data_IF_366401755278
#
_entry.id   IF_366401755278
#
_cell.length_a   1.000
_cell.length_b   1.000
_cell.length_c   1.000
_cell.angle_alpha   90.00
_cell.angle_beta   90.00
_cell.angle_gamma   90.00
#
_symmetry.space_group_name_H-M   'P 1'
#
loop_
_entity.id
_entity.type
_entity.pdbx_description
1 polymer ?
#
# COMPACT_ATOMS: atom_id res chain seq x y z
N UNK A 1 -2.60 20.71 12.21
CA UNK A 1 -3.77 20.56 11.81
C UNK A 1 -4.49 19.57 11.32
N UNK A 2 -5.00 18.66 12.36
CA UNK A 2 -5.53 17.09 12.18
C UNK A 2 -6.86 17.12 11.57
N UNK A 3 -6.47 16.22 10.31
CA UNK A 3 -6.67 15.93 9.03
C UNK A 3 -7.91 14.52 9.67
N UNK A 4 -8.96 14.16 9.85
CA UNK A 4 -9.21 13.15 10.28
C UNK A 4 -9.77 12.09 9.05
N UNK A 5 -9.37 11.56 8.24
CA UNK A 5 -10.01 10.47 7.17
C UNK A 5 -10.87 9.43 7.78
N UNK A 6 -12.04 9.90 7.92
CA UNK A 6 -12.89 8.89 8.37
C UNK A 6 -13.37 7.10 7.37
N UNK A 7 -13.10 7.27 6.37
CA UNK A 7 -13.06 6.33 5.50
C UNK A 7 -11.92 6.35 4.62
N UNK A 8 -11.18 5.58 4.05
CA UNK A 8 -9.88 5.27 3.46
C UNK A 8 -10.39 3.96 2.15
N UNK A 9 -11.36 3.18 2.85
CA UNK A 9 -11.78 2.19 1.72
C UNK A 9 -12.97 3.20 0.45
N UNK A 10 -13.18 3.82 0.69
CA UNK A 10 -14.37 4.20 -0.63
C UNK A 10 -13.66 4.69 -1.18
N UNK A 11 -11.97 5.63 -0.76
CA UNK A 11 -10.99 5.86 -2.28
C UNK A 11 -10.44 4.63 -3.06
N UNK A 12 -10.19 3.68 -1.76
CA UNK A 12 -9.68 2.75 -2.65
C UNK A 12 -10.69 1.85 -3.47
N UNK A 13 -11.36 1.53 -3.13
CA UNK A 13 -12.48 1.07 -4.14
C UNK A 13 -13.07 1.88 -5.58
N UNK A 14 -12.94 3.46 -5.42
CA UNK A 14 -12.93 4.16 -6.31
C UNK A 14 -11.84 3.85 -7.46
N UNK A 15 -10.35 4.03 -6.97
CA UNK A 15 -9.65 3.46 -7.34
C UNK A 15 -9.25 2.16 -7.94
N UNK A 16 -9.69 1.32 -7.78
CA UNK A 16 -10.04 -0.04 -8.61
C UNK A 16 -11.06 0.03 -9.45
N UNK A 17 -12.12 0.36 -8.97
CA UNK A 17 -13.21 0.89 -10.42
C UNK A 17 -12.41 1.57 -11.55
N UNK A 18 -12.06 2.59 -10.90
CA UNK A 18 -11.32 3.20 -12.41
C UNK A 18 -9.59 2.45 -13.01
N UNK A 19 -9.11 1.26 -12.13
CA UNK A 19 -8.71 0.32 -12.77
C UNK A 19 -9.19 -0.85 -13.63
N UNK A 20 -10.20 -1.02 -13.08
CA UNK A 20 -11.12 -1.90 -13.74
C UNK A 20 -11.80 -1.44 -15.10
N UNK A 21 -12.10 -0.01 -14.70
CA UNK A 21 -12.22 0.78 -16.29
C UNK A 21 -11.22 0.76 -16.88
N UNK A 22 -9.89 1.00 -16.88
CA UNK A 22 -8.85 1.07 -17.50
C UNK A 22 -8.45 -0.21 -18.36
N UNK A 23 -8.55 -1.34 -17.78
CA UNK A 23 -8.29 -3.23 -18.47
C UNK A 23 -9.43 -2.77 -19.49
N UNK A 24 -10.82 -2.76 -19.42
CA UNK A 24 -12.02 -2.19 -20.93
C UNK A 24 -11.40 -1.38 -21.69
N UNK A 25 -10.94 -0.18 -21.13
CA UNK A 25 -10.70 1.05 -22.27
C UNK A 25 -9.59 1.28 -22.91
N UNK A 26 -8.72 -0.16 -22.66
CA UNK A 26 -6.93 -0.16 -23.73
C UNK A 26 -6.84 1.30 -23.25
N UNK A 27 -6.79 2.14 -22.56
CA UNK A 27 -6.51 3.49 -22.32
C UNK A 27 -4.95 3.51 -22.42
N UNK A 28 -3.86 4.08 -23.26
CA UNK A 28 -2.81 3.99 -23.50
C UNK A 28 -2.40 5.24 -22.78
N UNK A 29 -0.95 5.76 -21.71
CA UNK A 29 -0.61 6.69 -21.34
C UNK A 29 0.15 6.31 -20.33
N UNK A 30 1.49 7.73 -20.53
CA UNK A 30 2.49 7.41 -19.24
C UNK A 30 1.87 7.81 -17.99
N UNK A 31 0.97 8.98 -18.43
CA UNK A 31 0.31 9.04 -16.35
C UNK A 31 -0.56 7.63 -15.96
N UNK A 32 -1.00 7.22 -16.90
CA UNK A 32 -1.85 6.24 -16.38
C UNK A 32 -0.87 4.60 -16.52
N UNK A 33 0.31 4.44 -16.60
CA UNK A 33 1.00 3.56 -16.29
C UNK A 33 1.67 4.10 -14.95
N UNK A 34 1.71 5.37 -14.66
CA UNK A 34 2.72 5.78 -13.04
C UNK A 34 1.48 5.46 -12.37
N UNK A 35 0.48 5.92 -12.50
CA UNK A 35 -1.22 5.60 -11.57
C UNK A 35 -1.33 4.13 -10.92
N UNK A 36 -1.44 3.18 -12.56
CA UNK A 36 -1.51 1.75 -12.13
C UNK A 36 -0.06 1.18 -11.67
N UNK A 37 0.74 1.77 -11.81
CA UNK A 37 1.96 1.27 -11.08
C UNK A 37 1.65 1.33 -9.91
N UNK A 38 1.75 2.78 -8.91
CA UNK A 38 1.58 3.35 -8.22
C UNK A 38 0.22 2.79 -6.82
N UNK A 39 -0.55 2.33 -7.93
CA UNK A 39 -1.91 1.58 -7.51
C UNK A 39 -1.75 0.25 -7.17
N UNK A 40 -0.83 -0.68 -7.75
CA UNK A 40 -0.22 -2.24 -7.49
C UNK A 40 1.05 -2.28 -6.49
N UNK A 41 1.43 -0.98 -6.35
CA UNK A 41 2.75 -1.19 -5.30
C UNK A 41 2.06 -0.78 -3.92
N UNK A 42 1.09 -0.28 -3.88
CA UNK A 42 0.79 0.44 -2.76
C UNK A 42 -0.64 -0.52 -1.97
N UNK A 43 -1.62 -0.30 -2.75
CA UNK A 43 -3.34 -0.84 -2.31
C UNK A 43 -3.47 -2.47 -1.95
N UNK A 44 -2.97 -3.31 -2.99
CA UNK A 44 -3.13 -4.30 -2.16
C UNK A 44 -2.11 -4.91 -1.06
N UNK A 45 -1.12 -4.35 -1.04
CA UNK A 45 -0.69 -4.61 0.25
C UNK A 45 -1.12 -3.77 1.60
N UNK A 46 -1.40 -2.30 1.31
CA UNK A 46 -2.32 -1.62 2.38
C UNK A 46 -3.39 -2.00 2.62
N UNK A 47 -4.73 -2.94 1.63
CA UNK A 47 -5.78 -3.35 2.15
C UNK A 47 -5.61 -4.93 2.91
N UNK A 48 -4.35 -5.14 2.59
CA UNK A 48 -4.06 -6.72 3.57
C UNK A 48 -3.76 -6.69 4.82
N UNK A 49 -2.87 -5.64 5.10
CA UNK A 49 -2.72 -5.15 6.36
C UNK A 49 -3.89 -4.29 7.19
N UNK A 50 -4.51 -3.66 6.63
CA UNK A 50 -5.89 -3.13 7.39
C UNK A 50 -6.85 -4.06 7.32
N UNK A 51 -6.55 -5.59 6.77
CA UNK A 51 -7.65 -6.65 6.83
C UNK A 51 -6.95 -7.40 8.22
N UNK A 52 -5.60 -7.46 8.09
CA UNK A 52 -5.17 -8.27 9.25
C UNK A 52 -4.46 -7.42 10.73
N UNK A 53 -4.43 -6.31 10.66
CA UNK A 53 -4.03 -5.06 11.35
C UNK A 53 -4.97 -4.22 11.66
N UNK A 54 -6.63 -4.62 11.96
CA UNK A 54 -7.59 -3.14 11.81
C UNK A 54 -7.70 -2.55 12.81
N UNK A 55 -6.73 -2.50 14.11
CA UNK A 55 -7.01 -1.70 14.99
C UNK A 55 -5.99 -0.02 14.81
N UNK A 56 -6.02 0.44 15.95
CA UNK A 56 -4.65 2.01 15.41
C UNK A 56 -3.49 1.33 16.26
N UNK A 57 -3.59 0.72 17.71
CA UNK A 57 -2.54 0.40 18.27
C UNK A 57 -1.68 -0.71 17.95
N UNK A 58 -2.27 -1.75 17.05
CA UNK A 58 -1.36 -2.58 16.26
C UNK A 58 0.33 -1.96 15.63
N UNK A 59 -0.32 -0.76 14.81
CA UNK A 59 1.19 -0.37 13.93
C UNK A 59 0.83 1.09 14.07
N UNK A 60 2.08 1.64 14.05
CA UNK A 60 2.56 3.21 13.84
C UNK A 60 1.90 3.54 12.25
N UNK A 61 2.26 4.78 12.40
CA UNK A 61 1.56 5.35 10.87
C UNK A 61 2.83 4.79 9.61
N UNK A 62 4.25 5.17 10.17
CA UNK A 62 5.24 4.99 9.16
C UNK A 62 5.37 3.69 9.33
N UNK A 63 5.08 2.82 10.48
CA UNK A 63 5.25 1.07 10.13
C UNK A 63 4.14 0.79 9.17
N UNK A 64 2.49 1.52 9.24
CA UNK A 64 1.68 0.70 8.00
C UNK A 64 2.28 0.81 6.81
N UNK A 65 2.78 2.36 6.12
CA UNK A 65 3.24 2.59 5.26
C UNK A 65 4.18 1.58 5.12
N UNK A 66 5.40 1.52 5.44
CA UNK A 66 6.30 0.65 5.24
C UNK A 66 6.43 -0.57 4.64
N UNK A 67 5.48 -1.54 6.09
CA UNK A 67 4.63 -3.13 5.60
C UNK A 67 3.59 -2.64 4.81
N UNK A 68 3.10 -2.14 4.01
CA UNK A 68 2.24 -2.15 3.15
C UNK A 68 2.76 -2.11 2.03
N UNK A 69 4.06 -1.44 1.76
CA UNK A 69 4.69 -1.39 0.23
C UNK A 69 5.68 -3.15 0.14
N UNK A 70 6.06 -3.04 1.17
CA UNK A 70 6.76 -4.78 1.38
C UNK A 70 5.95 -5.46 1.68
N UNK A 71 4.70 -5.73 1.75
CA UNK A 71 3.93 -6.43 1.60
C UNK A 71 3.22 -6.57 0.41
N UNK A 72 2.90 -5.70 -0.60
CA UNK A 72 2.90 -5.42 -1.71
C UNK A 72 3.99 -6.23 -2.63
N UNK A 73 4.90 -5.75 -2.54
CA UNK A 73 6.48 -6.65 -3.38
C UNK A 73 6.46 -8.12 -2.96
N UNK A 74 5.75 -8.68 -1.63
CA UNK A 74 5.89 -10.04 -1.72
C UNK A 74 4.46 -10.74 -2.09
N UNK A 75 3.47 -10.22 -2.19
CA UNK A 75 2.47 -10.19 -2.56
C UNK A 75 1.94 -10.62 -4.17
N UNK A 76 2.81 -9.28 -5.07
CA UNK A 76 2.50 -9.28 -6.23
C UNK A 76 3.22 -10.59 -7.31
N UNK A 77 4.61 -11.43 -6.41
CA UNK A 77 5.04 -12.60 -7.87
C UNK A 77 4.18 -13.21 -6.60
N UNK A 78 4.01 -13.79 -5.88
CA UNK A 78 3.18 -14.83 -5.24
C UNK A 78 2.04 -14.97 -6.10
N UNK A 79 1.01 -13.98 -6.40
CA UNK A 79 -0.31 -13.84 -7.43
C UNK A 79 0.19 -14.42 -8.45
N UNK A 80 1.51 -13.65 -9.47
CA UNK A 80 2.24 -14.36 -10.61
C UNK A 80 1.94 -15.69 -10.81
N UNK A 81 2.51 -16.14 -9.57
CA UNK A 81 3.19 -17.69 -9.41
C UNK A 81 1.61 -18.21 -9.46
N UNK A 82 0.85 -18.20 -8.63
CA UNK A 82 -0.02 -18.60 -8.70
C UNK A 82 -0.80 -18.43 -9.89
N UNK A 83 -0.91 -17.85 -10.33
CA UNK A 83 -1.70 -17.30 -11.69
C UNK A 83 -1.12 -17.93 -13.04
N UNK A 84 0.19 -18.91 -12.77
CA UNK A 84 0.92 -19.30 -14.17
C UNK A 84 0.31 -20.29 -13.86
N UNK A 85 -0.21 -21.16 -12.38
CA UNK A 85 -0.63 -22.70 -13.06
C UNK A 85 -2.44 -22.53 -13.42
N UNK A 86 -2.77 -20.96 -13.98
CA UNK A 86 -3.88 -20.76 -14.04
C UNK A 86 -4.11 -21.14 -16.00
N UNK A 87 -4.89 -20.97 -16.36
CA UNK A 87 -5.24 -21.33 -17.50
C UNK A 87 -4.85 -20.16 -18.26
N UNK A 88 -4.90 -19.18 -18.09
CA UNK A 88 -4.81 -17.85 -18.92
C UNK A 88 -3.01 -17.52 -19.06
N UNK A 89 -2.55 -18.53 -18.12
CA UNK A 89 -1.02 -17.94 -18.06
C UNK A 89 -0.77 -16.47 -17.24
N UNK A 90 0.92 -15.82 -16.92
CA UNK A 90 1.36 -15.06 -16.65
C UNK A 90 1.20 -13.40 -17.63
N UNK A 91 0.22 -13.27 -18.09
CA UNK A 91 -0.49 -12.29 -18.81
C UNK A 91 -0.95 -11.38 -18.27
N UNK A 92 -0.57 -9.88 -18.53
CA UNK A 92 -1.14 -8.47 -17.93
C UNK A 92 -2.87 -8.51 -17.78
N UNK A 93 -3.13 -8.56 -18.54
CA UNK A 93 -4.84 -8.79 -17.99
C UNK A 93 -5.08 -9.65 -16.78
N UNK A 94 -5.13 -11.08 -16.92
CA UNK A 94 -4.94 -11.57 -15.93
C UNK A 94 -4.49 -11.03 -14.36
N UNK A 95 -3.09 -10.60 -14.49
CA UNK A 95 -2.31 -10.33 -13.19
C UNK A 95 -2.96 -9.06 -12.76
N UNK A 96 -3.84 -8.11 -13.51
CA UNK A 96 -4.23 -7.07 -13.43
C UNK A 96 -5.86 -7.47 -12.23
N UNK A 97 -6.55 -8.31 -13.68
CA UNK A 97 -8.02 -8.72 -12.69
C UNK A 97 -7.76 -9.47 -11.34
N UNK A 98 -6.65 -10.22 -11.51
CA UNK A 98 -6.62 -11.20 -10.34
C UNK A 98 -6.18 -10.20 -9.21
N UNK A 99 -5.10 -9.21 -9.04
CA UNK A 99 -4.92 -7.94 -8.26
C UNK A 99 -6.17 -7.53 -7.76
N UNK A 100 -7.01 -6.94 -8.42
CA UNK A 100 -8.39 -6.57 -8.35
C UNK A 100 -8.82 -7.00 -7.76
N UNK A 101 -9.50 -8.08 -7.94
CA UNK A 101 -10.35 -9.26 -7.09
C UNK A 101 -9.78 -9.18 -5.62
N UNK A 102 -8.78 -9.22 -5.75
CA UNK A 102 -7.75 -9.79 -3.99
C UNK A 102 -7.59 -8.52 -3.30
N UNK A 103 -8.22 -7.30 -4.28
CA UNK A 103 -7.76 -5.97 -3.44
C UNK A 103 -9.36 -5.76 -3.05
N UNK A 104 -9.93 -5.64 -3.92
CA UNK A 104 -11.82 -5.51 -3.51
C UNK A 104 -11.98 -6.86 -2.27
N UNK A 105 -11.69 -7.85 -2.04
CA UNK A 105 -12.07 -9.09 -0.84
C UNK A 105 -11.38 -8.40 0.24
N UNK A 106 -9.93 -8.34 -0.24
CA UNK A 106 -9.12 -7.49 1.45
C UNK A 106 -9.92 -6.34 2.11
N UNK A 107 -10.35 -5.21 1.07
CA UNK A 107 -11.06 -4.30 1.60
C UNK A 107 -12.54 -4.39 2.10
N UNK A 108 -13.50 -5.75 1.60
CA UNK A 108 -14.64 -6.12 2.17
C UNK A 108 -14.24 -6.76 3.51
N UNK A 109 -13.33 -7.49 3.66
CA UNK A 109 -12.72 -8.42 4.75
C UNK A 109 -12.16 -7.12 5.93
N UNK A 110 -11.58 -6.49 5.36
CA UNK A 110 -10.65 -5.10 6.21
C UNK A 110 -12.18 -4.26 7.08
N UNK A 111 -13.17 -3.92 6.10
CA UNK A 111 -14.51 -3.35 6.69
C UNK A 111 -15.32 -3.82 7.39
N UNK A 112 -15.35 -5.51 7.36
CA UNK A 112 -16.18 -6.51 8.36
C UNK A 112 -15.47 -6.75 9.70
N UNK A 113 -14.27 -6.96 9.57
CA UNK A 113 -13.34 -7.11 10.51
C UNK A 113 -13.24 -5.22 11.44
N UNK A 114 -13.23 -4.77 10.73
CA UNK A 114 -13.25 -3.40 11.20
C UNK A 114 -14.75 -2.92 11.90
N UNK A 115 -15.96 -3.32 11.23
CA UNK A 115 -16.90 -3.32 12.15
C UNK A 115 -17.41 -4.22 13.05
N UNK A 116 -16.60 -5.17 13.15
CA UNK A 116 -16.16 -5.77 14.81
C UNK A 116 -15.79 -5.31 15.57
N UNK A 117 -14.95 -3.80 15.14
CA UNK A 117 -14.38 -3.69 16.33
C UNK A 117 -15.04 -1.94 17.01
N UNK A 118 -15.43 -2.07 18.08
CA UNK A 118 -15.92 -0.57 19.24
C UNK A 118 -15.38 0.48 18.28
N UNK A 119 -16.13 1.18 18.24
CA UNK A 119 -15.94 2.75 18.02
C UNK A 119 -14.90 3.24 18.26
N UNK A 120 -14.27 3.39 19.56
CA UNK A 120 -12.85 3.81 20.06
C UNK A 120 -11.56 3.44 19.37
N UNK A 121 -11.75 2.20 19.31
CA UNK A 121 -10.28 1.07 18.11
C UNK A 121 -10.47 0.84 17.02
N UNK A 122 -11.36 1.67 16.68
CA UNK A 122 -11.62 1.94 14.67
C UNK A 122 -10.15 2.58 14.53
N UNK A 123 -9.54 1.79 13.62
CA UNK A 123 -8.39 2.83 12.90
C UNK A 123 -9.37 4.35 12.81
N UNK A 124 -8.79 5.31 12.58
CA UNK A 124 -8.93 6.56 11.78
C UNK A 124 -7.55 6.91 11.56
N UNK A 125 -7.19 7.59 10.11
CA UNK A 125 -6.11 8.01 9.90
C UNK A 125 -6.34 9.12 10.52
N UNK A 126 -5.85 9.41 11.59
CA UNK A 126 -5.51 10.25 12.67
C UNK A 126 -3.70 10.87 11.33
N UNK A 127 -3.84 11.82 11.05
CA UNK A 127 -2.39 12.60 10.41
C UNK A 127 -1.92 13.28 11.56
N UNK A 128 -1.20 12.04 12.39
CA UNK A 128 -0.46 13.14 13.47
C UNK A 128 0.56 13.62 12.86
N UNK A 129 0.48 14.64 12.25
CA UNK A 129 2.26 15.37 11.93
C UNK A 129 2.63 16.08 13.52
N UNK A 130 2.99 15.30 14.20
CA UNK A 130 3.76 15.45 15.12
C UNK A 130 5.03 14.77 14.16
N UNK A 131 5.53 15.85 13.12
CA UNK A 131 6.78 15.94 12.54
C UNK A 131 7.57 14.99 13.95
N UNK A 132 8.13 14.03 13.32
CA UNK A 132 9.26 13.32 14.05
C UNK A 132 10.16 13.89 14.81
N UNK A 133 9.92 13.87 15.90
CA UNK A 133 10.77 14.87 16.87
C UNK A 133 12.23 14.31 16.81
N UNK A 134 12.80 15.29 15.64
CA UNK A 134 14.03 15.12 15.11
C UNK A 134 15.17 15.69 16.19
N UNK A 135 15.10 15.98 16.97
CA UNK A 135 15.73 16.50 18.09
C UNK A 135 16.21 16.28 19.21
N UNK A 136 16.01 14.29 19.21
CA UNK A 136 16.53 13.37 20.15
C UNK A 136 17.90 12.25 19.79
N UNK A 137 17.68 12.27 18.63
CA UNK A 137 18.32 11.50 17.64
C UNK A 137 20.07 11.54 18.90
N UNK A 138 20.70 10.69 18.98
CA UNK A 138 21.99 10.62 19.31
C UNK A 138 22.69 10.66 17.88
N UNK A 139 24.32 11.47 18.38
CA UNK A 139 24.97 11.54 17.56
C UNK A 139 25.51 10.79 16.29
N UNK A 140 25.52 9.28 17.26
CA UNK A 140 25.62 8.18 16.32
C UNK A 140 24.47 7.68 15.26
N UNK A 141 22.82 8.31 15.90
CA UNK A 141 22.00 7.86 14.41
C UNK A 141 21.81 8.73 13.85
N UNK A 142 22.25 10.26 13.49
CA UNK A 142 22.71 11.65 12.89
C UNK A 142 23.78 10.96 12.01
N UNK A 143 25.12 10.17 12.31
CA UNK A 143 26.28 9.87 11.51
C UNK A 143 25.51 8.47 10.60
N UNK A 144 25.05 7.38 11.08
CA UNK A 144 24.39 6.37 10.68
C UNK A 144 23.30 6.93 9.68
N UNK A 145 22.48 7.42 9.85
CA UNK A 145 21.64 8.34 8.60
C UNK A 145 22.40 9.04 7.70
N UNK A 146 23.24 9.57 8.32
CA UNK A 146 24.13 10.99 6.65
C UNK A 146 25.29 9.50 5.90
N UNK A 147 25.85 8.37 6.60
CA UNK A 147 26.22 7.42 6.18
C UNK A 147 25.07 6.80 5.42
N UNK A 148 24.20 6.12 5.60
CA UNK A 148 23.29 5.80 4.96
C UNK A 148 22.58 6.53 3.35
N UNK A 149 22.09 7.78 3.59
CA UNK A 149 21.90 8.45 2.48
C UNK A 149 22.85 8.66 1.38
N UNK A 150 24.32 8.72 2.11
CA UNK A 150 25.52 8.80 1.28
C UNK A 150 25.79 7.77 0.53
N UNK A 151 25.29 6.57 1.04
CA UNK A 151 25.56 5.17 -0.01
C UNK A 151 24.53 5.01 -0.93
N UNK A 152 23.04 5.44 -0.94
CA UNK A 152 22.22 5.31 -1.65
C UNK A 152 22.22 6.35 -2.64
N UNK A 153 23.35 7.19 -2.21
CA UNK A 153 23.96 8.48 -3.59
C UNK A 153 24.67 7.89 -4.57
N UNK A 154 25.60 7.26 -3.84
CA UNK A 154 26.72 6.59 -4.52
C UNK A 154 26.22 5.66 -4.74
N UNK A 155 25.66 4.44 -4.50
CA UNK A 155 24.92 3.66 -5.63
C UNK A 155 23.96 3.99 -6.60
N UNK A 156 22.63 4.70 -6.62
CA UNK A 156 22.24 5.27 -7.29
C UNK A 156 23.26 6.41 -8.76
N UNK A 157 24.70 6.82 -8.36
CA UNK A 157 25.28 7.36 -9.27
C UNK A 157 26.46 6.50 -10.24
N UNK A 158 26.31 5.48 -9.35
CA UNK A 158 27.15 4.01 -9.95
C UNK A 158 26.40 3.09 -11.25
N UNK A 159 25.37 4.03 -11.15
CA UNK A 159 24.43 3.11 -12.47
C UNK A 159 24.30 3.58 -13.22
#
# INVERSE_FOLDING_TARGET
MRIEVKNEFPFILFLSVILALFIVLDMGGIVWVVLGLSFVLFFPGYTLIAALFPARDDLDCMERVALSFSLSIAVIPLLGLILNYAPWGVRLYPILLTLLIFTILLSVLAIYRRNKLSFEKRFKVSLNLEATKWGNFSRLDKILSGALVGAVIFAVGSL
#
